data_IF_260376657000
#
_entry.id   IF_260376657000
#
_cell.length_a   1.000
_cell.length_b   1.000
_cell.length_c   1.000
_cell.angle_alpha   90.00
_cell.angle_beta   90.00
_cell.angle_gamma   90.00
#
_symmetry.space_group_name_H-M   'P 1'
#
loop_
_entity.id
_entity.type
_entity.pdbx_description
1 polymer ?
#
# COMPACT_ATOMS: atom_id res chain seq x y z
N UNK A 1 -22.79 -10.18 -0.77
CA UNK A 1 -22.26 -9.44 -2.38
C UNK A 1 -22.43 -10.49 -3.27
N UNK A 2 -22.95 -9.92 -4.68
CA UNK A 2 -23.12 -11.09 -5.77
C UNK A 2 -23.13 -10.13 -6.94
N UNK A 3 -22.49 -10.93 -7.67
CA UNK A 3 -22.64 -10.46 -9.22
C UNK A 3 -22.25 -12.02 -9.90
N UNK A 4 -22.91 -11.56 -11.42
CA UNK A 4 -22.99 -12.91 -12.26
C UNK A 4 -22.18 -12.49 -13.69
N UNK A 5 -21.24 -11.92 -13.45
CA UNK A 5 -20.81 -11.06 -14.86
C UNK A 5 -19.28 -12.06 -14.51
N UNK A 6 -18.86 -12.58 -15.57
CA UNK A 6 -17.46 -12.77 -15.87
C UNK A 6 -16.61 -11.52 -16.38
N UNK A 7 -16.04 -11.81 -15.27
CA UNK A 7 -14.51 -10.49 -14.99
C UNK A 7 -13.24 -11.37 -15.93
N UNK A 8 -12.66 -10.92 -16.86
CA UNK A 8 -11.87 -10.58 -17.77
C UNK A 8 -10.76 -9.54 -17.64
N UNK A 9 -9.51 -9.46 -17.37
CA UNK A 9 -8.20 -8.42 -17.37
C UNK A 9 -7.60 -8.73 -18.58
N UNK A 10 -8.25 -9.73 -19.75
CA UNK A 10 -7.09 -10.33 -21.11
C UNK A 10 -6.15 -11.47 -20.74
N UNK A 11 -6.28 -11.61 -19.46
CA UNK A 11 -5.20 -12.71 -19.39
C UNK A 11 -5.71 -13.97 -18.88
N UNK A 12 -6.66 -13.57 -17.57
CA UNK A 12 -7.43 -14.38 -16.61
C UNK A 12 -8.99 -14.06 -16.72
N UNK A 13 -9.48 -15.33 -16.69
CA UNK A 13 -11.21 -15.34 -16.86
C UNK A 13 -11.70 -15.53 -15.38
N UNK A 14 -12.75 -15.27 -14.71
CA UNK A 14 -13.61 -15.37 -13.83
C UNK A 14 -14.85 -15.57 -13.16
N UNK A 15 -15.75 -16.48 -13.40
CA UNK A 15 -16.74 -16.93 -12.91
C UNK A 15 -17.04 -16.48 -11.22
N UNK A 16 -18.44 -16.11 -10.83
CA UNK A 16 -18.11 -15.89 -9.82
C UNK A 16 -17.72 -15.13 -8.14
N UNK A 17 -16.88 -13.77 -9.31
CA UNK A 17 -16.29 -13.06 -8.36
C UNK A 17 -16.68 -11.40 -8.79
N UNK A 18 -16.59 -10.88 -7.52
CA UNK A 18 -17.16 -9.12 -7.71
C UNK A 18 -15.71 -8.20 -8.00
N UNK A 19 -14.72 -9.03 -7.80
CA UNK A 19 -13.66 -7.74 -8.35
C UNK A 19 -12.56 -9.19 -8.62
N UNK A 20 -11.51 -8.88 -9.37
CA UNK A 20 -10.42 -9.37 -9.68
C UNK A 20 -9.28 -8.07 -9.95
N UNK A 21 -8.40 -8.29 -9.53
CA UNK A 21 -7.34 -7.86 -8.94
C UNK A 21 -6.23 -8.40 -9.48
N UNK A 22 -5.03 -7.75 -10.28
CA UNK A 22 -3.40 -8.63 -10.88
C UNK A 22 -2.79 -7.62 -10.21
N UNK A 23 -1.81 -7.85 -9.40
CA UNK A 23 -0.44 -7.44 -8.86
C UNK A 23 0.55 -7.84 -9.21
N UNK A 24 1.90 -7.04 -9.51
CA UNK A 24 3.13 -7.12 -10.29
C UNK A 24 3.80 -6.59 -9.56
N UNK A 25 5.31 -7.78 -10.06
CA UNK A 25 6.04 -8.04 -9.51
C UNK A 25 7.73 -7.64 -10.46
N UNK A 26 8.09 -7.01 -10.66
CA UNK A 26 9.44 -6.66 -11.90
C UNK A 26 10.68 -7.02 -10.78
N UNK A 27 11.02 -7.63 -11.78
CA UNK A 27 13.04 -7.54 -11.43
C UNK A 27 13.67 -6.68 -11.82
N UNK A 28 14.47 -6.06 -10.84
CA UNK A 28 14.78 -4.67 -11.21
C UNK A 28 16.14 -4.93 -10.59
N UNK A 29 17.04 -3.55 -10.98
CA UNK A 29 18.28 -3.00 -10.37
C UNK A 29 17.64 -2.28 -9.40
N UNK A 30 17.96 -2.20 -7.91
CA UNK A 30 18.23 -1.22 -6.80
C UNK A 30 19.46 -1.10 -6.57
N UNK A 31 19.62 0.20 -6.66
CA UNK A 31 21.16 1.09 -5.68
C UNK A 31 21.04 1.33 -3.81
N UNK A 32 21.08 1.55 -3.58
CA UNK A 32 21.47 1.32 -1.70
C UNK A 32 23.03 2.05 -1.48
N UNK A 33 22.91 2.99 -0.94
CA UNK A 33 24.15 4.15 -0.37
C UNK A 33 24.58 2.99 0.82
N UNK A 34 25.89 2.97 0.81
CA UNK A 34 26.81 2.92 2.02
C UNK A 34 26.59 3.36 3.29
N UNK A 35 25.91 3.25 4.02
CA UNK A 35 25.87 4.34 5.78
C UNK A 35 26.92 4.80 6.32
N UNK A 36 28.61 4.03 5.99
CA UNK A 36 29.99 4.65 6.47
C UNK A 36 29.98 5.61 5.22
N UNK A 37 29.89 5.28 4.13
CA UNK A 37 30.77 5.93 2.91
C UNK A 37 29.73 6.45 1.74
N UNK A 38 29.13 7.72 1.75
CA UNK A 38 28.96 8.81 0.89
C UNK A 38 29.25 8.16 -0.36
N UNK A 39 30.09 8.32 -0.86
CA UNK A 39 30.59 8.04 -2.15
C UNK A 39 30.38 6.67 -2.14
N UNK A 40 29.76 5.32 -1.79
CA UNK A 40 29.95 4.06 -2.17
C UNK A 40 28.69 3.78 -2.79
N UNK A 41 28.11 3.03 -3.58
CA UNK A 41 26.96 2.93 -3.92
C UNK A 41 27.20 1.11 -4.23
N UNK A 42 25.76 0.37 -3.65
CA UNK A 42 25.59 -0.93 -3.82
C UNK A 42 24.50 -1.38 -5.12
N UNK A 43 24.68 -2.23 -6.21
CA UNK A 43 23.29 -2.61 -7.05
C UNK A 43 23.64 -4.20 -6.72
N UNK A 44 21.74 -4.16 -6.38
CA UNK A 44 21.41 -5.64 -6.36
C UNK A 44 20.30 -5.60 -7.18
N UNK A 45 19.90 -6.68 -7.58
CA UNK A 45 18.69 -6.76 -8.26
C UNK A 45 17.68 -7.37 -7.34
N UNK A 46 16.57 -6.65 -7.24
CA UNK A 46 15.67 -7.48 -6.72
C UNK A 46 13.95 -7.41 -7.50
N UNK A 47 12.79 -8.14 -6.69
CA UNK A 47 11.29 -8.03 -7.42
C UNK A 47 10.88 -6.81 -6.40
N UNK A 48 10.06 -5.75 -7.80
CA UNK A 48 9.87 -4.80 -7.10
C UNK A 48 8.22 -4.38 -7.35
N UNK A 49 7.68 -3.91 -6.81
CA UNK A 49 5.54 -3.96 -7.05
C UNK A 49 5.94 -2.54 -7.84
N UNK A 50 6.60 -1.45 -7.34
CA UNK A 50 7.13 -0.21 -8.38
C UNK A 50 8.18 0.13 -9.00
N UNK A 51 8.17 0.65 -9.99
CA UNK A 51 9.17 0.69 -11.13
C UNK A 51 10.29 1.77 -10.16
N UNK A 52 11.46 1.39 -10.36
CA UNK A 52 12.70 2.14 -9.85
C UNK A 52 13.26 2.91 -10.89
N UNK A 53 13.25 4.18 -10.80
CA UNK A 53 13.54 4.89 -11.49
C UNK A 53 15.60 5.04 -11.59
N UNK A 54 15.90 4.02 -13.18
CA UNK A 54 17.35 4.03 -12.63
C UNK A 54 18.24 5.21 -13.43
N UNK A 55 17.41 5.97 -13.83
CA UNK A 55 18.17 7.53 -14.75
C UNK A 55 18.29 8.24 -13.57
N UNK A 56 18.03 7.98 -12.27
CA UNK A 56 18.40 8.84 -10.85
C UNK A 56 19.78 7.85 -10.15
N UNK A 57 20.37 6.72 -11.05
CA UNK A 57 21.46 5.76 -10.03
C UNK A 57 22.95 6.66 -10.31
N UNK A 58 24.29 6.65 -9.68
CA UNK A 58 25.07 7.19 -9.74
C UNK A 58 25.70 6.09 -10.87
N UNK A 59 25.35 5.16 -10.73
CA UNK A 59 26.15 4.23 -11.76
C UNK A 59 24.95 4.09 -13.27
N UNK A 60 25.25 4.72 -14.18
CA UNK A 60 24.22 4.16 -15.39
C UNK A 60 24.56 3.30 -16.19
N UNK A 61 25.49 2.26 -15.62
CA UNK A 61 25.29 1.27 -16.32
C UNK A 61 24.41 -0.13 -16.08
N UNK A 62 23.80 0.25 -14.77
CA UNK A 62 22.39 -0.71 -14.04
C UNK A 62 21.58 0.19 -14.48
N UNK A 63 20.96 -0.51 -15.88
CA UNK A 63 19.76 0.21 -15.85
C UNK A 63 18.09 -0.74 -16.22
N UNK A 64 17.36 -0.01 -15.78
CA UNK A 64 15.96 -0.72 -15.15
C UNK A 64 15.05 -0.14 -16.58
N UNK A 65 14.08 -1.01 -16.88
CA UNK A 65 12.93 -0.96 -17.78
C UNK A 65 12.40 0.40 -17.64
N UNK A 66 12.14 1.23 -18.89
CA UNK A 66 11.29 2.59 -18.29
C UNK A 66 9.86 2.27 -18.50
N UNK A 67 9.26 1.53 -18.97
CA UNK A 67 7.95 0.80 -19.13
C UNK A 67 8.06 -0.85 -18.83
N UNK A 68 6.64 -0.85 -18.21
CA UNK A 68 6.29 -2.49 -17.41
C UNK A 68 5.37 -2.86 -18.49
N UNK A 69 5.78 -4.32 -19.26
CA UNK A 69 5.10 -5.12 -19.99
C UNK A 69 3.51 -5.39 -19.84
N UNK A 70 3.28 -5.47 -18.17
CA UNK A 70 2.45 -5.91 -17.94
C UNK A 70 1.90 -4.34 -16.33
N UNK A 71 0.55 -4.03 -16.01
CA UNK A 71 0.61 -3.03 -15.10
C UNK A 71 -0.17 -4.10 -14.17
N UNK A 72 -0.26 -3.60 -12.70
CA UNK A 72 -1.14 -3.78 -11.69
C UNK A 72 -2.60 -3.47 -12.30
N UNK A 73 -3.60 -4.35 -12.10
CA UNK A 73 -5.10 -3.54 -12.16
C UNK A 73 -5.82 -4.20 -11.57
N UNK A 74 -7.23 -3.52 -11.47
CA UNK A 74 -8.39 -3.68 -10.50
C UNK A 74 -9.53 -3.55 -11.51
N UNK A 75 -10.31 -4.89 -11.37
CA UNK A 75 -11.50 -5.03 -12.23
C UNK A 75 -12.61 -5.05 -11.67
N UNK A 76 -13.27 -4.45 -11.85
CA UNK A 76 -14.80 -4.96 -11.00
C UNK A 76 -16.17 -5.38 -11.63
N UNK A 77 -17.03 -5.89 -11.10
CA UNK A 77 -18.18 -5.87 -11.74
C UNK A 77 -18.75 -4.75 -12.07
N UNK A 78 -19.77 -4.80 -12.80
CA UNK A 78 -20.51 -3.51 -13.38
C UNK A 78 -21.58 -3.39 -12.13
N UNK A 79 -22.54 -4.54 -11.92
CA UNK A 79 -23.90 -4.45 -10.87
C UNK A 79 -23.69 -5.18 -9.83
N UNK A 80 -22.60 -4.89 -8.93
CA UNK A 80 -22.64 -5.88 -7.77
C UNK A 80 -23.89 -5.59 -6.95
N UNK A 81 -24.55 -6.27 -6.03
CA UNK A 81 -25.51 -6.08 -5.55
C UNK A 81 -25.45 -6.46 -3.84
N UNK A 82 -25.76 -6.12 -2.64
CA UNK A 82 -26.14 -6.52 -1.25
C UNK A 82 -27.23 -6.60 -1.08
N UNK A 83 -28.06 -7.30 -1.02
CA UNK A 83 -29.69 -7.74 -0.73
C UNK A 83 -30.29 -6.60 -1.91
N UNK A 84 -31.05 -5.97 -1.42
CA UNK A 84 -31.47 -4.68 -3.40
C UNK A 84 -31.22 -4.00 -3.30
N UNK A 85 -30.05 -3.76 -2.92
CA UNK A 85 -28.99 -2.31 -2.76
C UNK A 85 -27.80 -2.84 -4.33
N UNK A 86 -27.45 -1.46 -4.93
CA UNK A 86 -26.23 -2.06 -5.67
C UNK A 86 -25.03 -1.10 -5.24
N UNK A 87 -23.98 -1.61 -5.34
CA UNK A 87 -22.92 -1.20 -4.95
C UNK A 87 -21.85 -0.33 -5.29
N UNK A 88 -21.61 0.77 -5.01
CA UNK A 88 -20.65 1.71 -5.65
C UNK A 88 -19.06 1.15 -5.70
N UNK A 89 -18.51 1.24 -7.25
CA UNK A 89 -17.06 0.83 -6.83
C UNK A 89 -16.38 1.74 -5.93
N UNK A 90 -16.46 2.74 -4.89
CA UNK A 90 -15.75 3.55 -4.07
C UNK A 90 -16.22 1.97 -2.64
N UNK A 91 -17.28 2.01 -2.53
CA UNK A 91 -17.82 0.79 -1.51
C UNK A 91 -16.57 -0.33 -1.39
N UNK A 92 -16.75 -1.09 -2.64
CA UNK A 92 -16.20 -2.04 -3.28
C UNK A 92 -14.67 -2.50 -3.36
N UNK A 93 -13.86 -0.89 -3.38
CA UNK A 93 -12.97 -0.42 -2.63
C UNK A 93 -12.46 -1.38 -1.57
N UNK A 94 -13.69 -0.74 -0.26
CA UNK A 94 -13.05 -1.17 1.22
C UNK A 94 -13.02 -2.13 1.17
N UNK A 95 -13.71 -3.31 0.91
CA UNK A 95 -13.74 -4.69 0.94
C UNK A 95 -12.32 -5.39 0.87
N UNK A 96 -11.90 -5.61 2.41
CA UNK A 96 -10.35 -5.91 2.82
C UNK A 96 -10.37 -7.74 2.13
N UNK A 97 -11.51 -8.24 2.32
CA UNK A 97 -11.39 -9.41 1.97
C UNK A 97 -11.04 -9.88 0.37
N UNK A 98 -10.19 -10.33 0.01
CA UNK A 98 -9.59 -10.74 -1.47
C UNK A 98 -8.46 -11.98 -1.39
N UNK A 99 -9.01 -13.18 -1.71
CA UNK A 99 -8.79 -14.54 -1.96
C UNK A 99 -7.58 -14.35 -2.92
N UNK A 100 -6.31 -14.42 -2.79
CA UNK A 100 -5.21 -15.01 -4.12
C UNK A 100 -5.80 -16.57 -4.38
N UNK A 101 -5.84 -15.92 -5.61
CA UNK A 101 -6.17 -17.42 -6.70
C UNK A 101 -4.54 -18.26 -6.63
N UNK A 102 -4.75 -19.34 -6.07
CA UNK A 102 -3.82 -20.64 -5.71
C UNK A 102 -3.38 -21.10 -7.43
N UNK A 103 -4.46 -21.74 -8.16
CA UNK A 103 -4.63 -22.22 -9.48
C UNK A 103 -4.71 -20.83 -9.91
N UNK A 104 -3.62 -21.17 -11.33
CA UNK A 104 -4.26 -20.12 -12.46
C UNK A 104 -4.44 -21.19 -13.73
N UNK A 105 -5.14 -20.57 -14.51
CA UNK A 105 -5.86 -21.10 -15.82
C UNK A 105 -4.20 -21.09 -16.37
N UNK A 106 -4.41 -22.36 -17.27
CA UNK A 106 -3.29 -22.21 -18.18
C UNK A 106 -3.67 -20.94 -19.40
N UNK A 107 -2.42 -20.27 -19.44
CA UNK A 107 -1.80 -19.89 -20.38
C UNK A 107 -0.72 -19.75 -21.22
N UNK A 108 -0.56 -19.97 -22.73
CA UNK A 108 0.18 -20.45 -23.54
C UNK A 108 1.68 -19.34 -23.70
N UNK A 109 1.10 -17.79 -23.19
CA UNK A 109 2.33 -17.03 -22.84
C UNK A 109 2.99 -16.92 -21.53
N UNK A 110 2.81 -17.43 -20.53
CA UNK A 110 2.97 -17.75 -19.23
C UNK A 110 3.35 -18.94 -18.67
N UNK A 111 4.50 -19.11 -17.87
CA UNK A 111 5.24 -20.16 -17.11
C UNK A 111 4.54 -20.09 -15.85
N UNK A 112 3.65 -20.86 -15.11
CA UNK A 112 3.40 -20.91 -13.56
C UNK A 112 3.95 -21.45 -12.82
N UNK A 113 4.54 -20.87 -11.55
CA UNK A 113 5.36 -20.97 -10.71
C UNK A 113 4.45 -20.27 -9.37
N UNK A 114 4.41 -21.65 -8.27
CA UNK A 114 3.63 -21.57 -7.30
C UNK A 114 2.73 -20.25 -7.14
N UNK A 115 1.72 -20.07 -7.80
CA UNK A 115 0.56 -19.63 -8.04
C UNK A 115 0.80 -17.89 -8.78
N UNK A 116 1.32 -18.27 -8.72
CA UNK A 116 1.72 -16.23 -10.29
C UNK A 116 2.40 -17.06 -11.79
N UNK A 117 1.95 -16.25 -12.36
CA UNK A 117 2.24 -16.06 -13.52
C UNK A 117 4.31 -15.39 -13.76
N UNK A 118 4.99 -16.44 -14.78
CA UNK A 118 6.09 -15.74 -15.05
C UNK A 118 6.36 -15.06 -16.35
N UNK A 119 7.02 -14.36 -16.87
CA UNK A 119 6.86 -13.30 -18.28
C UNK A 119 8.30 -13.96 -18.48
N UNK A 120 9.02 -14.21 -18.07
CA UNK A 120 10.79 -14.66 -18.47
C UNK A 120 10.73 -15.81 -18.74
N UNK A 121 12.13 -16.21 -19.60
CA UNK A 121 12.39 -17.79 -19.92
C UNK A 121 13.04 -18.55 -18.96
N UNK A 122 13.33 -18.10 -17.70
CA UNK A 122 14.16 -19.10 -16.69
C UNK A 122 13.77 -18.20 -15.30
N UNK A 123 13.18 -18.76 -14.48
CA UNK A 123 12.69 -18.32 -13.32
C UNK A 123 13.92 -18.13 -11.78
N UNK A 124 14.42 -19.44 -12.57
CA UNK A 124 15.65 -20.18 -11.08
C UNK A 124 17.24 -18.57 -11.79
N UNK A 125 16.70 -17.98 -12.72
CA UNK A 125 18.17 -16.71 -13.34
C UNK A 125 17.29 -15.56 -13.82
N UNK A 126 16.35 -15.17 -13.24
CA UNK A 126 15.42 -14.00 -14.04
C UNK A 126 16.56 -12.82 -14.64
N UNK A 127 15.87 -12.46 -15.95
CA UNK A 127 16.59 -11.46 -16.42
C UNK A 127 15.82 -9.93 -15.83
N UNK A 128 16.39 -8.78 -15.74
CA UNK A 128 16.03 -7.72 -15.59
C UNK A 128 14.96 -6.93 -16.43
N UNK A 129 13.71 -6.89 -15.90
CA UNK A 129 12.48 -6.80 -16.92
C UNK A 129 11.12 -8.00 -16.41
N UNK A 130 11.51 -8.77 -16.49
CA UNK A 130 10.82 -10.19 -15.96
C UNK A 130 9.84 -9.24 -14.84
N UNK A 131 8.71 -10.28 -15.44
CA UNK A 131 7.79 -10.10 -14.38
C UNK A 131 7.02 -11.23 -13.92
N UNK A 132 6.13 -10.87 -12.32
CA UNK A 132 5.50 -12.21 -11.64
C UNK A 132 4.48 -11.72 -11.18
N UNK A 133 3.11 -12.06 -12.50
CA UNK A 133 1.66 -11.62 -12.01
C UNK A 133 0.97 -12.55 -10.85
N UNK A 134 1.09 -12.00 -9.98
CA UNK A 134 -0.20 -12.38 -9.18
C UNK A 134 -1.40 -11.92 -8.96
N UNK A 135 -2.78 -13.03 -8.85
CA UNK A 135 -4.19 -12.76 -8.85
C UNK A 135 -4.60 -13.02 -7.84
N UNK A 136 -5.37 -11.99 -7.42
CA UNK A 136 -6.83 -12.45 -6.31
C UNK A 136 -8.10 -11.77 -6.76
N UNK A 137 -8.98 -12.49 -5.97
CA UNK A 137 -10.61 -11.88 -6.17
C UNK A 137 -11.21 -11.92 -4.84
N UNK A 138 -12.10 -11.12 -5.03
CA UNK A 138 -13.57 -10.75 -3.95
C UNK A 138 -14.35 -11.97 -5.03
N UNK A 139 -15.01 -13.30 -4.42
CA UNK A 139 -16.03 -14.21 -4.79
C UNK A 139 -17.16 -13.58 -4.68
N UNK A 140 -18.14 -14.27 -5.28
CA UNK A 140 -19.70 -13.73 -5.26
C UNK A 140 -19.85 -14.62 -3.87
N UNK A 141 -21.15 -13.88 -3.14
CA UNK A 141 -21.64 -14.82 -2.17
C UNK A 141 -21.16 -14.63 -0.81
N UNK A 142 -19.96 -14.04 -1.04
CA UNK A 142 -19.82 -13.39 0.48
C UNK A 142 -20.55 -12.61 1.80
N UNK A 143 -20.61 -12.95 2.83
CA UNK A 143 -21.50 -11.44 3.74
C UNK A 143 -20.68 -10.45 3.93
N UNK A 144 -20.84 -9.69 4.00
CA UNK A 144 -20.59 -8.36 4.13
C UNK A 144 -21.45 -7.55 4.86
N UNK A 145 -20.93 -6.33 6.03
CA UNK A 145 -21.60 -5.36 6.78
C UNK A 145 -21.03 -4.51 6.28
N UNK A 146 -22.16 -3.38 5.59
CA UNK A 146 -22.02 -2.17 5.06
C UNK A 146 -22.75 -1.01 6.07
N UNK A 147 -21.73 -0.08 6.09
CA UNK A 147 -22.65 1.34 6.84
C UNK A 147 -22.16 2.61 5.54
N UNK A 148 -23.28 3.23 5.21
CA UNK A 148 -23.00 4.02 3.81
C UNK A 148 -24.30 5.00 4.08
N UNK A 149 -24.39 5.67 2.97
CA UNK A 149 -25.34 6.35 2.69
C UNK A 149 -26.31 5.62 1.48
N UNK A 150 -27.74 5.83 2.06
CA UNK A 150 -28.37 5.04 0.78
C UNK A 150 -28.99 6.35 -0.28
N UNK A 151 -28.75 6.03 -1.46
CA UNK A 151 -28.93 7.30 -2.43
C UNK A 151 -30.16 6.06 -3.81
N UNK A 152 -31.31 6.04 -3.31
CA UNK A 152 -32.25 5.68 -4.10
C UNK A 152 -32.16 3.91 -4.08
N UNK A 153 -31.70 2.97 -5.17
CA UNK A 153 -30.89 1.66 -4.68
C UNK A 153 -29.59 1.46 -4.82
N UNK A 154 -28.78 2.70 -4.35
CA UNK A 154 -27.18 2.43 -4.50
C UNK A 154 -26.99 2.96 -2.96
N UNK A 155 -25.83 2.05 -2.48
CA UNK A 155 -24.97 2.66 -1.71
C UNK A 155 -24.06 3.56 -1.86
N UNK A 156 -23.53 4.26 -1.18
CA UNK A 156 -22.81 5.43 -1.46
C UNK A 156 -21.93 5.96 -0.09
N UNK A 157 -20.86 6.44 -0.71
CA UNK A 157 -20.08 7.09 0.69
C UNK A 157 -20.95 8.07 1.23
N UNK A 158 -20.86 8.21 2.28
CA UNK A 158 -21.55 9.05 3.48
C UNK A 158 -20.51 10.66 3.15
N UNK A 159 -21.39 11.61 2.75
CA UNK A 159 -20.32 12.95 2.34
C UNK A 159 -19.82 13.58 3.83
N UNK A 160 -18.69 13.66 3.78
CA UNK A 160 -18.17 14.67 5.05
C UNK A 160 -17.65 15.57 5.13
N UNK A 161 -17.26 16.76 5.69
CA UNK A 161 -16.68 18.23 5.34
C UNK A 161 -15.27 17.49 5.92
N UNK A 162 -14.67 16.45 6.28
CA UNK A 162 -13.54 15.69 6.29
C UNK A 162 -12.69 14.58 5.57
N UNK A 163 -13.71 14.66 4.55
CA UNK A 163 -13.99 13.32 3.43
C UNK A 163 -15.06 12.43 3.48
N UNK A 164 -15.11 11.54 2.39
CA UNK A 164 -15.85 10.69 2.14
C UNK A 164 -15.92 9.20 2.19
N UNK A 165 -16.78 8.96 3.25
CA UNK A 165 -16.23 6.99 3.93
C UNK A 165 -17.65 6.76 3.81
N UNK A 166 -17.13 5.26 3.98
CA UNK A 166 -18.62 4.13 4.28
C UNK A 166 -17.39 3.23 4.84
N UNK A 167 -18.43 2.61 6.10
CA UNK A 167 -17.12 1.44 6.38
C UNK A 167 -17.77 0.15 6.30
N UNK A 168 -17.01 -0.71 5.74
CA UNK A 168 -17.30 -2.43 5.39
C UNK A 168 -16.23 -3.28 6.08
N UNK A 169 -16.96 -3.93 6.39
CA UNK A 169 -16.70 -5.47 7.18
C UNK A 169 -16.80 -6.63 6.60
N UNK A 170 -15.90 -7.76 6.87
CA UNK A 170 -16.65 -8.94 6.29
C UNK A 170 -17.32 -9.46 7.11
N UNK A 171 -18.05 -10.74 6.76
CA UNK A 171 -18.88 -11.39 8.07
C UNK A 171 -20.05 -10.52 8.09
N UNK A 172 -20.92 -11.08 9.09
CA UNK A 172 -21.94 -10.44 9.24
C UNK A 172 -21.84 -9.32 10.95
N UNK A 173 -21.82 -8.33 11.13
CA UNK A 173 -21.49 -7.79 11.99
C UNK A 173 -22.84 -6.62 12.37
N UNK A 174 -22.83 -6.44 14.06
CA UNK A 174 -23.82 -5.30 14.23
C UNK A 174 -23.03 -3.81 14.25
N UNK A 175 -23.91 -3.23 14.00
CA UNK A 175 -23.31 -1.80 13.99
C UNK A 175 -22.33 -1.13 14.87
N UNK A 176 -22.51 -1.68 16.64
CA UNK A 176 -21.58 -1.67 17.49
C UNK A 176 -19.80 -2.48 17.42
N UNK A 177 -20.01 -3.36 16.64
CA UNK A 177 -19.02 -4.08 16.62
C UNK A 177 -18.43 -3.23 15.11
N UNK A 178 -19.18 -2.90 14.43
CA UNK A 178 -18.36 -2.26 12.82
C UNK A 178 -17.92 -0.87 13.43
N UNK A 179 -18.59 -0.23 14.51
CA UNK A 179 -18.00 0.76 15.26
C UNK A 179 -16.87 1.35 16.21
N UNK A 180 -17.12 -0.33 16.44
CA UNK A 180 -15.44 -0.72 17.53
C UNK A 180 -14.40 -0.55 16.45
N UNK A 181 -14.41 -1.44 15.64
CA UNK A 181 -13.33 -2.05 14.87
C UNK A 181 -12.63 -0.90 14.07
N UNK A 182 -13.87 0.17 13.44
CA UNK A 182 -13.13 1.50 12.42
C UNK A 182 -12.72 2.52 13.63
N UNK A 183 -12.83 2.33 14.78
CA UNK A 183 -12.24 2.97 15.78
C UNK A 183 -10.70 2.94 16.27
N UNK A 184 -10.68 1.28 16.20
CA UNK A 184 -9.55 0.60 16.58
C UNK A 184 -8.54 1.42 15.09
N UNK A 185 -8.88 1.47 14.34
CA UNK A 185 -8.34 1.38 13.60
C UNK A 185 -7.38 2.99 12.90
N UNK A 186 -8.50 3.96 13.19
CA UNK A 186 -8.01 5.15 13.39
C UNK A 186 -7.51 5.42 14.68
N UNK A 187 -7.78 4.64 15.73
CA UNK A 187 -6.63 4.92 16.65
C UNK A 187 -5.47 4.90 16.88
N UNK A 188 -5.25 3.43 16.18
CA UNK A 188 -3.74 2.86 16.19
C UNK A 188 -3.07 3.85 15.10
N UNK A 189 -3.76 4.40 14.31
CA UNK A 189 -2.90 5.30 12.95
C UNK A 189 -2.95 6.57 13.95
N UNK A 190 -3.73 7.20 14.55
CA UNK A 190 -3.12 8.66 15.92
C UNK A 190 -2.20 8.28 16.51
N UNK A 191 -1.92 7.23 16.88
CA UNK A 191 -1.11 6.93 17.90
C UNK A 191 0.11 6.75 17.25
N UNK A 192 0.65 5.99 16.08
CA UNK A 192 1.80 6.52 15.16
C UNK A 192 2.02 7.56 14.77
N UNK A 193 1.19 9.05 14.56
CA UNK A 193 1.30 10.00 13.88
C UNK A 193 2.00 10.82 15.01
N UNK A 194 1.29 10.44 16.51
CA UNK A 194 2.30 11.22 18.11
C UNK A 194 2.92 10.74 18.42
N UNK A 195 3.51 9.27 18.22
CA UNK A 195 5.25 8.94 18.37
C UNK A 195 5.82 9.93 17.47
N UNK A 196 5.62 10.16 16.60
CA UNK A 196 6.14 10.52 15.20
C UNK A 196 6.21 11.93 15.91
N UNK A 197 5.47 12.36 16.08
CA UNK A 197 5.59 14.21 16.60
C UNK A 197 6.43 13.71 17.95
N UNK A 198 6.24 13.15 18.80
CA UNK A 198 7.31 13.22 19.91
C UNK A 198 8.37 13.20 19.49
N UNK A 199 9.12 12.00 18.86
CA UNK A 199 10.19 11.55 18.60
C UNK A 199 10.68 13.36 17.56
N UNK A 200 10.10 14.01 16.71
CA UNK A 200 10.31 15.19 15.99
C UNK A 200 10.71 16.40 17.05
N UNK A 201 9.87 16.28 17.93
CA UNK A 201 10.11 17.03 19.38
C UNK A 201 11.41 16.40 20.11
N UNK A 202 11.51 15.34 20.39
CA UNK A 202 13.35 15.41 20.94
C UNK A 202 14.15 16.01 19.72
N UNK A 203 14.27 15.50 18.75
CA UNK A 203 15.63 15.69 17.75
C UNK A 203 15.16 17.18 17.68
N UNK A 204 14.08 18.45 17.93
CA UNK A 204 14.35 19.52 17.69
C UNK A 204 14.67 20.17 18.76
N UNK A 205 14.68 19.69 20.51
CA UNK A 205 15.09 20.04 21.14
C UNK A 205 16.48 19.82 21.44
N UNK A 206 16.88 18.64 20.71
CA UNK A 206 18.36 17.94 20.73
C UNK A 206 19.23 19.19 19.68
N UNK A 207 18.45 19.72 18.42
CA UNK A 207 19.16 20.51 17.56
C UNK A 207 19.56 22.00 18.62
N UNK A 208 18.49 22.26 19.19
CA UNK A 208 18.22 23.55 19.69
C UNK A 208 19.82 23.75 20.74
N UNK A 209 19.62 22.51 21.27
CA UNK A 209 20.57 22.15 22.73
C UNK A 209 21.95 22.48 21.88
N UNK A 210 22.31 21.96 20.91
CA UNK A 210 23.60 21.75 20.63
C UNK A 210 23.84 23.10 19.23
N UNK A 211 22.91 23.59 18.71
CA UNK A 211 23.24 24.83 18.97
C UNK A 211 23.91 25.83 20.12
N UNK A 212 23.16 26.23 21.57
CA UNK A 212 23.69 26.87 22.18
C UNK A 212 24.78 26.21 22.44
N UNK A 213 25.02 25.10 22.71
CA UNK A 213 26.41 24.38 23.14
C UNK A 213 27.33 25.03 21.82
N UNK A 214 27.32 24.67 21.29
CA UNK A 214 28.55 25.72 19.87
C UNK A 214 29.13 27.07 19.88
N UNK A 215 27.65 27.58 20.59
CA UNK A 215 27.53 28.64 20.84
C UNK A 215 28.50 29.18 21.97
N UNK A 216 28.37 28.75 23.54
CA UNK A 216 29.05 28.34 24.74
C UNK A 216 30.40 27.96 24.61
N UNK A 217 30.97 27.42 23.28
CA UNK A 217 32.79 27.17 23.18
C UNK A 217 33.12 29.38 22.74
N UNK A 218 32.07 29.55 22.10
CA UNK A 218 32.44 31.08 21.97
C UNK A 218 31.95 32.52 22.58
N UNK A 219 31.12 32.13 23.42
CA UNK A 219 30.77 32.84 24.37
C UNK A 219 30.83 32.33 25.60
N UNK A 220 31.64 32.04 27.29
CA UNK A 220 31.72 31.79 28.40
C UNK A 220 30.60 32.29 29.16
N UNK A 221 30.02 33.36 29.12
CA UNK A 221 28.59 33.94 29.80
C UNK A 221 27.46 33.54 29.72
N UNK A 222 27.29 32.48 28.49
CA UNK A 222 25.84 31.63 28.27
C UNK A 222 25.45 30.75 29.33
N UNK A 223 27.17 30.19 30.00
CA UNK A 223 27.08 28.91 29.99
C UNK A 223 26.11 28.33 31.71
N UNK A 224 26.26 29.76 32.23
CA UNK A 224 25.74 29.79 33.28
C UNK A 224 24.63 30.43 33.65
N UNK A 225 23.72 30.84 32.75
CA UNK A 225 22.61 31.50 32.20
C UNK A 225 21.86 30.15 32.08
N UNK A 226 22.35 29.11 31.16
CA UNK A 226 21.48 27.61 30.46
C UNK A 226 21.84 27.16 31.85
N UNK A 227 22.95 26.50 32.27
CA UNK A 227 22.59 26.03 33.78
C UNK A 227 21.95 26.01 35.05
N UNK A 228 21.57 27.87 35.51
CA UNK A 228 20.94 28.29 36.33
C UNK A 228 19.40 28.10 35.65
N UNK A 229 18.70 27.76 34.41
CA UNK A 229 17.37 27.70 34.55
C UNK A 229 17.19 26.30 34.73
N UNK A 230 17.88 25.58 34.24
CA UNK A 230 17.77 24.02 33.73
C UNK A 230 17.80 23.73 35.81
N UNK A 231 18.24 24.33 36.65
CA UNK A 231 18.34 24.01 38.57
C UNK A 231 17.21 24.60 39.28
N UNK A 232 16.20 25.04 38.71
CA UNK A 232 14.99 25.71 38.80
C UNK A 232 14.05 25.07 38.90
N UNK A 233 13.95 24.07 38.58
CA UNK A 233 12.37 22.99 38.48
C UNK A 233 13.23 21.97 39.40
#
# INVERSE_FOLDING_TARGET
IYSNQILSDGIVNISDAVALFRDIETYQWQESKDENNENKYYYNKVWSKKIINSDKFNNNSYINPKHLKYSSKKIFADNIKVGKYYLTPDIINKIKYAKKMQQLPYNQKFAIYNGFYFTGNNYDNPAIGDQKLFYSYIPSGIQVSIIANQSGNHLEQIKSPYGDFAIVASGQKNLKQMLKEYRKNINSNTWIFRSIGILLMFIGVNLVIQSITNLNEKIPFLGEIVQSLFFLY
#
